data_IF_336468385302
#
_entry.id   IF_336468385302
#
_cell.length_a   1.000
_cell.length_b   1.000
_cell.length_c   1.000
_cell.angle_alpha   90.00
_cell.angle_beta   90.00
_cell.angle_gamma   90.00
#
_symmetry.space_group_name_H-M   'P 1'
#
loop_
_entity.id
_entity.type
_entity.pdbx_description
1 polymer ?
#
# COMPACT_ATOMS: atom_id res chain seq x y z
N UNK A 1 3.18 -0.20 -14.27
CA UNK A 1 2.97 1.32 -13.96
C UNK A 1 2.91 1.83 -14.90
N UNK A 2 1.91 3.35 -15.19
CA UNK A 2 1.62 3.90 -16.40
C UNK A 2 3.06 3.78 -17.29
N UNK A 3 3.82 4.38 -16.62
CA UNK A 3 5.58 4.64 -17.04
C UNK A 3 6.31 3.32 -17.50
N UNK A 4 5.61 2.12 -17.44
CA UNK A 4 6.89 0.64 -17.31
C UNK A 4 7.06 0.35 -16.03
N UNK A 5 7.51 -0.45 -15.70
CA UNK A 5 7.66 -1.25 -14.52
C UNK A 5 6.46 -1.87 -13.71
N UNK A 6 7.19 -3.05 -12.99
CA UNK A 6 6.08 -4.14 -12.77
C UNK A 6 6.36 -4.30 -10.73
N UNK A 7 5.61 -3.88 -10.13
CA UNK A 7 5.96 -4.25 -8.63
C UNK A 7 5.00 -5.56 -8.25
N UNK A 8 6.12 -6.67 -7.78
CA UNK A 8 5.14 -7.74 -6.76
C UNK A 8 5.07 -7.77 -5.55
N UNK A 9 3.77 -8.13 -5.13
CA UNK A 9 3.73 -7.96 -3.52
C UNK A 9 3.09 -8.89 -2.76
N UNK A 10 4.10 -9.92 -1.83
CA UNK A 10 3.18 -10.44 -1.23
C UNK A 10 2.37 -10.27 -0.47
N UNK A 11 1.39 -11.01 0.45
CA UNK A 11 0.64 -10.61 1.35
C UNK A 11 0.61 -11.13 2.66
N UNK A 12 0.42 -10.59 3.97
CA UNK A 12 0.48 -11.18 5.29
C UNK A 12 -0.79 -11.51 5.87
N UNK A 13 -1.69 -12.36 5.04
CA UNK A 13 -3.00 -12.62 5.90
C UNK A 13 -3.59 -13.12 7.30
N UNK A 14 -2.08 -13.98 7.52
CA UNK A 14 -1.84 -14.32 8.97
C UNK A 14 -1.64 -13.26 10.36
N UNK A 15 -1.32 -12.15 9.69
CA UNK A 15 -0.90 -10.81 10.60
C UNK A 15 -1.75 -9.84 10.21
N UNK A 16 -2.96 -9.61 9.47
CA UNK A 16 -3.50 -8.35 9.11
C UNK A 16 -4.91 -9.02 7.81
N UNK A 17 -5.45 -9.98 8.16
CA UNK A 17 -6.64 -10.89 7.03
C UNK A 17 -7.38 -9.67 6.88
N UNK A 18 -8.15 -8.68 7.48
CA UNK A 18 -9.23 -8.38 7.41
C UNK A 18 -8.37 -7.01 6.28
N UNK A 19 -7.09 -6.18 6.65
CA UNK A 19 -6.42 -5.50 5.32
C UNK A 19 -6.19 -6.12 4.61
N UNK A 20 -5.66 -7.62 4.24
CA UNK A 20 -5.34 -8.06 2.91
C UNK A 20 -6.97 -8.16 2.27
N UNK A 21 -7.58 -8.55 2.52
CA UNK A 21 -9.09 -8.76 2.59
C UNK A 21 -9.70 -7.54 1.71
N UNK A 22 -9.70 -6.72 2.45
CA UNK A 22 -9.75 -5.32 1.99
C UNK A 22 -9.27 -4.56 0.73
N UNK A 23 -7.77 -4.75 0.94
CA UNK A 23 -6.81 -4.65 -0.35
C UNK A 23 -7.36 -5.50 -1.56
N UNK A 24 -7.17 -6.59 -1.37
CA UNK A 24 -7.53 -7.75 -2.27
C UNK A 24 -8.93 -7.60 -3.79
N UNK A 25 -10.10 -6.98 -2.36
CA UNK A 25 -11.22 -7.02 -2.64
C UNK A 25 -11.32 -5.78 -3.56
N UNK A 26 -10.55 -4.13 -3.15
CA UNK A 26 -10.66 -2.97 -4.09
C UNK A 26 -9.76 -3.25 -5.16
N UNK A 27 -8.85 -3.88 -5.29
CA UNK A 27 -7.70 -4.52 -6.53
C UNK A 27 -8.70 -5.12 -7.30
N UNK A 28 -9.32 -6.19 -7.10
CA UNK A 28 -10.38 -7.46 -7.94
C UNK A 28 -11.42 -6.19 -8.38
N UNK A 29 -11.81 -5.54 -8.03
CA UNK A 29 -12.75 -3.71 -8.32
C UNK A 29 -12.26 -2.96 -9.70
N UNK A 30 -11.23 -3.22 -10.00
CA UNK A 30 -10.01 -1.90 -10.30
C UNK A 30 -10.26 -1.10 -9.63
N UNK A 31 -10.23 -0.74 -8.55
CA UNK A 31 -10.55 0.61 -7.27
C UNK A 31 -9.30 1.60 -7.84
N UNK A 32 -8.19 0.53 -7.60
CA UNK A 32 -6.57 1.26 -8.04
C UNK A 32 -6.41 1.66 -9.72
N UNK A 33 -7.08 1.38 -10.47
CA UNK A 33 -6.74 1.67 -11.84
C UNK A 33 -6.64 2.74 -11.73
N UNK A 34 -5.63 3.39 -12.16
CA UNK A 34 -5.44 4.98 -12.67
C UNK A 34 -5.69 5.62 -11.63
N UNK A 35 -5.48 5.41 -9.93
CA UNK A 35 -5.01 6.12 -9.25
C UNK A 35 -3.15 6.83 -9.23
N UNK A 36 -2.96 7.73 -8.50
CA UNK A 36 -1.90 8.02 -8.34
C UNK A 36 -0.91 8.20 -6.50
N UNK A 37 -0.13 7.84 -6.98
CA UNK A 37 1.10 7.99 -5.76
C UNK A 37 1.40 9.41 -5.46
N UNK A 38 0.18 9.73 -4.70
CA UNK A 38 0.10 11.22 -4.44
C UNK A 38 1.21 12.12 -3.38
N UNK A 39 2.05 11.53 -2.63
CA UNK A 39 2.68 11.65 -1.87
C UNK A 39 3.96 10.54 -2.24
N UNK A 40 4.98 10.58 -2.55
CA UNK A 40 6.33 10.20 -2.40
C UNK A 40 7.47 11.05 -1.63
N UNK A 41 8.24 10.84 -0.83
CA UNK A 41 9.04 11.28 -0.20
C UNK A 41 10.95 10.10 0.47
N UNK A 42 11.40 11.11 -0.43
CA UNK A 42 13.05 10.26 -0.82
C UNK A 42 13.12 9.50 -0.02
N UNK A 43 13.65 8.48 0.54
CA UNK A 43 14.51 7.33 1.88
C UNK A 43 13.26 7.29 2.71
N UNK A 44 12.35 7.46 2.68
CA UNK A 44 11.06 7.22 3.31
C UNK A 44 9.71 6.48 3.06
N UNK A 45 8.97 6.73 1.90
CA UNK A 45 7.41 6.11 1.47
C UNK A 45 6.97 6.78 0.24
N UNK A 46 6.36 5.49 -0.66
CA UNK A 46 5.73 6.15 -1.88
C UNK A 46 4.33 6.09 -1.21
N UNK A 47 3.69 7.14 -1.02
CA UNK A 47 2.19 6.59 -0.95
C UNK A 47 0.94 6.69 -2.07
N UNK A 48 0.05 5.69 -1.94
CA UNK A 48 -1.16 5.88 -3.13
C UNK A 48 -2.15 5.21 -2.66
N UNK A 49 -3.00 4.97 -3.27
CA UNK A 49 -4.40 4.53 -3.17
C UNK A 49 -5.77 5.21 -3.00
N UNK A 50 -5.05 6.70 -2.96
CA UNK A 50 -6.54 7.90 -2.54
C UNK A 50 -7.09 8.03 -4.10
N UNK A 51 -8.62 7.83 -4.12
CA UNK A 51 -9.37 8.17 -5.30
C UNK A 51 -9.27 9.70 -5.79
N UNK A 52 -8.82 10.50 -4.81
CA UNK A 52 -9.19 12.15 -4.77
C UNK A 52 -7.69 12.72 -5.71
N UNK A 53 -6.54 11.72 -5.00
CA UNK A 53 -4.87 12.53 -4.97
C UNK A 53 -4.46 13.41 -4.34
N UNK A 54 -5.36 14.00 -3.15
CA UNK A 54 -4.90 14.57 -2.29
C UNK A 54 -4.64 14.85 -0.49
N UNK A 55 -4.82 13.54 -0.58
CA UNK A 55 -4.71 12.28 0.58
C UNK A 55 -5.91 12.25 1.41
N UNK A 56 -7.19 12.99 0.87
CA UNK A 56 -8.61 12.92 1.52
C UNK A 56 -9.42 11.99 0.85
N UNK A 57 -9.02 11.15 -0.02
CA UNK A 57 -9.79 10.45 -0.22
C UNK A 57 -9.72 9.02 0.10
N UNK A 58 -11.13 7.71 -0.13
CA UNK A 58 -11.06 6.53 0.10
C UNK A 58 -11.85 6.01 -0.24
N UNK A 59 -12.43 4.71 -0.01
CA UNK A 59 -12.98 3.64 -0.62
C UNK A 59 -14.73 4.00 -0.17
N UNK A 60 -14.86 4.88 0.68
CA UNK A 60 -16.44 4.84 1.65
C UNK A 60 -16.49 4.35 2.62
N UNK A 61 -15.53 3.75 3.24
CA UNK A 61 -15.59 2.61 4.98
C UNK A 61 -14.52 3.03 5.18
N UNK A 62 -14.08 2.68 6.51
CA UNK A 62 -12.94 2.79 7.19
C UNK A 62 -13.05 0.71 8.07
N UNK A 63 -11.98 0.87 7.94
CA UNK A 63 -11.13 -0.89 8.75
C UNK A 63 -10.59 -0.27 9.77
N UNK A 64 -10.39 -1.34 10.52
CA UNK A 64 -10.31 -1.43 12.12
C UNK A 64 -8.48 -1.62 11.90
N UNK A 65 -7.44 -1.14 12.95
CA UNK A 65 -6.38 -1.71 12.62
C UNK A 65 -6.01 -2.62 13.13
N UNK A 66 -5.08 -3.69 12.59
CA UNK A 66 -4.35 -4.90 12.95
C UNK A 66 -3.13 -5.10 12.99
N UNK A 67 -2.85 -4.18 14.00
CA UNK A 67 -1.22 -4.03 14.50
C UNK A 67 -0.48 -5.46 14.65
N UNK A 68 0.66 -5.43 14.55
CA UNK A 68 1.44 -6.85 14.49
C UNK A 68 2.69 -6.48 14.62
N UNK A 69 3.58 -7.54 14.49
CA UNK A 69 5.02 -7.56 14.70
C UNK A 69 5.99 -7.69 13.62
N UNK A 70 5.02 -7.31 12.35
CA UNK A 70 5.72 -6.96 11.04
C UNK A 70 6.66 -5.47 10.78
N UNK A 71 7.71 -5.24 10.08
CA UNK A 71 8.52 -4.21 10.18
C UNK A 71 8.53 -3.51 9.44
N UNK A 72 8.44 -1.93 9.60
CA UNK A 72 8.69 -1.11 8.50
C UNK A 72 10.16 -1.07 7.47
N UNK A 73 10.38 -2.46 7.13
CA UNK A 73 11.79 -2.55 6.32
C UNK A 73 11.25 -1.91 5.00
N UNK A 74 12.32 -1.70 4.44
CA UNK A 74 12.62 -1.40 2.82
C UNK A 74 11.56 -2.66 2.23
N UNK A 75 10.57 -1.84 1.13
CA UNK A 75 9.73 -3.28 0.83
C UNK A 75 8.62 -2.94 1.76
N UNK A 76 8.35 -2.82 2.83
CA UNK A 76 7.26 -3.24 3.74
C UNK A 76 6.14 -2.21 2.91
N UNK A 77 4.65 -3.37 2.81
CA UNK A 77 3.65 -2.50 2.35
C UNK A 77 2.89 -2.45 3.39
N UNK A 78 2.18 -1.35 3.95
CA UNK A 78 1.52 -1.04 4.89
C UNK A 78 0.34 0.18 4.68
N UNK A 79 -0.61 0.03 5.41
CA UNK A 79 -2.12 0.93 5.60
C UNK A 79 -1.79 1.84 6.12
N UNK A 80 -1.65 3.44 4.99
CA UNK A 80 -2.44 4.81 5.55
C UNK A 80 -3.56 4.84 6.55
N UNK A 81 -3.63 5.60 7.40
CA UNK A 81 -4.95 6.10 8.16
C UNK A 81 -4.48 7.23 8.85
N UNK A 82 -5.46 8.34 9.49
CA UNK A 82 -5.80 9.17 10.07
C UNK A 82 -5.35 9.16 11.45
N UNK A 83 -5.37 10.48 12.22
CA UNK A 83 -4.85 10.06 13.64
C UNK A 83 -5.69 8.92 14.34
N UNK A 84 -6.88 8.68 14.20
CA UNK A 84 -7.85 7.51 14.52
C UNK A 84 -7.31 6.35 13.73
N UNK A 85 -6.55 5.38 14.58
CA UNK A 85 -5.90 4.33 14.37
C UNK A 85 -7.08 3.68 13.76
N UNK A 86 -8.53 2.80 13.48
CA UNK A 86 -9.30 2.66 12.71
C UNK A 86 -9.99 3.24 11.95
N UNK A 87 -9.02 3.86 11.22
CA UNK A 87 -9.65 5.04 10.07
C UNK A 87 -8.79 4.49 8.78
N UNK A 88 -8.13 3.45 8.52
CA UNK A 88 -7.15 3.13 7.03
C UNK A 88 -8.87 2.82 6.76
N UNK A 89 -8.35 3.15 5.22
CA UNK A 89 -9.51 2.40 3.98
C UNK A 89 -8.90 1.98 2.56
N UNK A 90 -8.34 2.71 1.86
CA UNK A 90 -7.74 2.29 0.71
C UNK A 90 -6.13 2.81 0.41
N UNK A 91 -6.11 4.04 0.90
CA UNK A 91 -4.77 4.42 0.88
C UNK A 91 -3.50 3.57 1.86
N UNK A 92 -2.55 3.14 1.05
CA UNK A 92 -1.22 2.67 1.36
C UNK A 92 -0.33 3.08 1.01
N UNK A 93 0.89 2.65 1.56
CA UNK A 93 2.39 3.27 1.80
C UNK A 93 3.17 1.62 1.31
N UNK A 94 4.49 2.28 0.55
CA UNK A 94 5.72 1.19 0.41
C UNK A 94 6.97 1.62 0.84
N UNK A 95 7.58 1.04 1.70
CA UNK A 95 9.12 2.00 2.18
C UNK A 95 10.16 2.19 1.36
N UNK A 96 10.31 2.83 1.13
CA UNK A 96 11.36 3.12 0.59
C UNK A 96 12.94 3.17 1.43
N UNK A 97 12.72 3.21 2.64
CA UNK A 97 13.64 2.75 3.81
C UNK A 97 13.13 2.06 5.08
N UNK A 98 13.94 1.73 6.24
CA UNK A 98 13.36 1.12 6.86
C UNK A 98 12.99 2.30 8.21
N UNK A 99 11.63 2.21 8.30
CA UNK A 99 10.78 2.82 8.86
C UNK A 99 10.39 2.79 10.51
N UNK A 100 11.40 2.60 11.28
CA UNK A 100 11.09 1.64 12.58
C UNK A 100 9.81 2.02 13.76
N UNK A 101 10.45 3.81 13.15
CA UNK A 101 9.28 4.69 14.19
C UNK A 101 7.93 4.71 13.89
N UNK A 102 7.24 3.58 13.02
CA UNK A 102 6.23 3.07 12.35
C UNK A 102 5.77 2.19 12.91
N UNK A 103 6.55 0.82 13.45
CA UNK A 103 6.52 -0.18 13.57
C UNK A 103 5.38 -0.17 14.80
N UNK A 104 4.45 -1.38 14.77
CA UNK A 104 2.99 -1.29 16.05
C UNK A 104 2.41 -0.01 15.84
N UNK A 105 2.48 0.61 14.88
CA UNK A 105 1.21 2.31 15.07
C UNK A 105 0.41 1.60 13.72
N UNK A 106 0.83 1.22 12.21
CA UNK A 106 0.40 0.89 11.50
C UNK A 106 0.51 -0.51 11.17
N UNK A 107 -0.60 -1.09 10.41
CA UNK A 107 -0.81 -2.03 9.83
C UNK A 107 0.33 -2.62 8.70
N UNK A 108 1.04 -3.33 8.88
CA UNK A 108 2.13 -3.71 7.79
C UNK A 108 0.91 -5.15 7.50
N UNK A 109 1.03 -4.96 6.26
CA UNK A 109 0.29 -6.45 5.46
C UNK A 109 1.02 -6.84 4.09
N UNK A 110 1.40 -6.63 4.18
CA UNK A 110 2.71 -7.24 2.77
C UNK A 110 4.28 -6.73 2.55
N UNK A 111 4.59 -7.01 1.32
CA UNK A 111 5.88 -6.94 1.64
C UNK A 111 6.27 -6.86 -0.69
N UNK A 112 6.97 -6.01 -0.96
CA UNK A 112 7.51 -6.18 -2.16
C UNK A 112 8.39 -7.29 -2.43
N UNK A 113 8.22 -8.22 -3.22
CA UNK A 113 9.17 -8.88 -3.42
C UNK A 113 9.81 -9.00 -4.73
N UNK A 114 9.26 -8.34 -6.07
CA UNK A 114 9.99 -8.33 -7.27
C UNK A 114 9.71 -6.74 -7.40
N UNK A 115 10.27 -5.69 -7.82
CA UNK A 115 10.28 -4.53 -9.03
C UNK A 115 10.80 -3.33 -7.84
N UNK A 116 11.39 -3.28 -6.99
CA UNK A 116 11.97 -2.48 -5.95
C UNK A 116 12.42 -0.66 -6.73
N UNK A 117 12.79 -1.43 -7.51
CA UNK A 117 13.80 -0.46 -8.93
C UNK A 117 12.53 0.28 -9.34
N UNK A 118 11.42 -0.20 -9.54
CA UNK A 118 10.18 0.63 -10.50
C UNK A 118 10.00 1.36 -9.05
N UNK A 119 9.67 0.84 -7.69
CA UNK A 119 9.33 1.62 -6.89
C UNK A 119 10.21 3.07 -6.62
N UNK A 120 11.29 2.00 -6.73
CA UNK A 120 12.41 3.71 -6.13
C UNK A 120 11.67 4.94 -7.19
N UNK A 121 11.69 4.48 -8.60
CA UNK A 121 11.62 5.37 -9.49
C UNK A 121 10.12 6.08 -9.60
N UNK A 122 9.28 5.61 -8.66
CA UNK A 122 7.79 6.47 -8.69
C UNK A 122 8.18 7.91 -8.06
N UNK A 123 7.64 8.96 -9.27
CA UNK A 123 7.09 10.44 -8.73
C UNK A 123 6.01 10.41 -7.93
N UNK A 124 5.83 11.93 -7.78
CA UNK A 124 4.74 12.37 -7.26
C UNK A 124 3.81 12.17 -8.26
N UNK A 125 1.79 11.83 -8.23
CA UNK A 125 1.69 12.12 -9.71
C UNK A 125 1.64 10.75 -10.36
N UNK A 126 2.49 10.13 -10.85
CA UNK A 126 2.43 8.45 -10.99
C UNK A 126 1.16 7.71 -10.77
N UNK A 127 1.10 7.08 -12.38
CA UNK A 127 -0.27 6.29 -11.98
C UNK A 127 -0.02 4.99 -11.69
N UNK A 128 -0.56 4.10 -11.16
CA UNK A 128 -1.15 2.94 -11.79
C UNK A 128 -1.55 2.54 -12.65
N UNK A 129 -0.65 1.64 -13.71
CA UNK A 129 -2.17 1.75 -14.83
C UNK A 129 -2.63 0.59 -14.56
N UNK A 130 -2.37 -0.48 -13.94
CA UNK A 130 -3.34 -1.83 -12.70
C UNK A 130 -3.38 -2.53 -11.88
N UNK A 131 -3.61 -2.68 -11.41
CA UNK A 131 -3.59 -3.33 -9.68
C UNK A 131 -4.09 -4.95 -10.11
N UNK A 132 -3.64 -6.02 -9.77
CA UNK A 132 -3.94 -7.66 -10.35
C UNK A 132 -3.57 -8.23 -9.09
N UNK A 133 -4.72 -9.01 -8.66
CA UNK A 133 -4.36 -9.94 -7.52
C UNK A 133 -4.16 -11.30 -8.56
N UNK A 134 -2.96 -11.97 -8.37
CA UNK A 134 -2.55 -13.40 -9.00
C UNK A 134 -2.16 -14.14 -7.48
N UNK A 135 -3.26 -15.42 -7.75
CA UNK A 135 -3.17 -16.29 -6.59
C UNK A 135 -1.76 -16.98 -7.15
N UNK A 136 -0.98 -17.18 -6.14
CA UNK A 136 0.14 -17.93 -6.43
C UNK A 136 -0.13 -19.47 -6.97
N UNK A 137 0.25 -19.69 -7.49
CA UNK A 137 0.17 -21.22 -7.90
C UNK A 137 0.16 -22.26 -7.54
N UNK A 138 -0.72 -23.33 -7.16
CA UNK A 138 -0.51 -24.30 -6.39
C UNK A 138 1.01 -25.07 -6.87
#
# INVERSE_FOLDING_TARGET
MEKGGEIKLDFFPADAPKTVENFVTLAKKGFYDGLTFHRVEPGFVVQGGDPKGDGTGGPGYMIKAEFNKQKHLRGALAMARSQNPDSAGSQFYICLAAAPFLDGNYTVFGIVTSGMDAVDKIKRGDKMKSVKIIEAGQ
#
